data_IF_250719635894
#
_entry.id   IF_250719635894
#
_cell.length_a   1.000
_cell.length_b   1.000
_cell.length_c   1.000
_cell.angle_alpha   90.00
_cell.angle_beta   90.00
_cell.angle_gamma   90.00
#
_symmetry.space_group_name_H-M   'P 1'
#
loop_
_entity.id
_entity.type
_entity.pdbx_description
1 polymer ?
#
# COMPACT_ATOMS: atom_id res chain seq x y z
N UNK A 1 6.47 7.88 0.56
CA UNK A 1 7.64 8.33 0.50
C UNK A 1 9.18 7.33 0.49
N UNK A 2 10.47 7.71 -0.20
CA UNK A 2 11.92 6.45 0.42
C UNK A 2 12.55 8.04 1.43
N UNK A 3 13.30 7.46 2.09
CA UNK A 3 14.65 8.17 2.49
C UNK A 3 15.80 7.60 2.68
N UNK A 4 16.77 8.15 2.06
CA UNK A 4 18.34 8.18 1.95
C UNK A 4 18.52 8.72 3.16
N UNK A 5 19.99 7.81 4.19
CA UNK A 5 20.39 8.43 4.97
C UNK A 5 21.70 8.45 4.71
N UNK A 6 22.50 9.11 4.44
CA UNK A 6 24.51 8.75 3.84
C UNK A 6 24.67 8.42 5.52
N UNK A 7 25.83 7.85 5.68
CA UNK A 7 27.01 7.27 6.32
C UNK A 7 27.32 8.99 6.83
N UNK A 8 27.25 9.08 8.46
CA UNK A 8 27.61 10.15 9.23
C UNK A 8 29.03 10.40 9.30
N UNK A 9 30.10 9.41 9.34
CA UNK A 9 31.13 9.09 9.59
C UNK A 9 31.95 9.50 8.18
N UNK A 10 31.94 9.63 6.87
CA UNK A 10 32.22 10.05 6.05
C UNK A 10 31.80 10.71 4.73
N UNK A 11 32.11 11.59 3.68
CA UNK A 11 31.39 11.74 2.90
C UNK A 11 31.67 11.14 1.43
N UNK A 12 32.51 9.87 1.45
CA UNK A 12 32.91 8.90 0.22
C UNK A 12 31.64 7.95 0.17
N UNK A 13 30.62 7.83 -1.08
CA UNK A 13 29.36 7.06 -1.44
C UNK A 13 28.31 7.66 -0.88
N UNK A 14 28.82 9.23 -1.01
CA UNK A 14 27.27 10.24 -0.61
C UNK A 14 26.43 10.40 -1.58
N UNK A 15 25.43 9.49 -2.24
CA UNK A 15 24.68 10.24 -3.24
C UNK A 15 24.68 11.57 -3.81
N UNK A 16 24.40 11.88 -4.73
CA UNK A 16 24.33 13.27 -4.56
C UNK A 16 23.21 13.20 -5.81
N UNK A 17 23.40 12.52 -7.10
CA UNK A 17 22.21 12.02 -8.18
C UNK A 17 21.62 10.97 -7.88
N UNK A 18 20.60 10.92 -8.36
CA UNK A 18 19.46 9.29 -8.23
C UNK A 18 18.56 8.83 -8.79
N UNK A 19 18.23 8.24 -9.19
CA UNK A 19 16.78 7.17 -10.07
C UNK A 19 16.40 6.33 -8.87
N UNK A 20 14.71 6.34 -9.31
CA UNK A 20 14.30 4.91 -8.13
C UNK A 20 13.69 4.63 -8.83
N UNK A 21 13.74 3.19 -9.11
CA UNK A 21 13.00 1.82 -10.03
C UNK A 21 11.93 1.05 -9.16
N UNK A 22 10.67 1.17 -9.83
CA UNK A 22 10.25 -0.06 -8.59
C UNK A 22 9.28 -0.79 -9.75
N UNK A 23 9.10 -2.21 -9.34
CA UNK A 23 8.81 -3.46 -10.08
C UNK A 23 7.48 -4.49 -8.83
N UNK A 24 6.65 -4.71 -9.33
CA UNK A 24 6.09 -5.90 -8.95
C UNK A 24 6.57 -7.40 -9.02
N UNK A 25 7.79 -7.74 -9.95
CA UNK A 25 8.15 -8.76 -10.39
C UNK A 25 9.66 -9.02 -10.02
N UNK A 26 10.45 -8.25 -10.41
CA UNK A 26 11.62 -7.87 -10.17
C UNK A 26 12.17 -8.05 -11.37
N UNK A 27 11.56 -8.27 -12.61
CA UNK A 27 11.88 -8.20 -13.75
C UNK A 27 12.09 -6.56 -14.98
N UNK A 28 10.60 -6.34 -14.34
CA UNK A 28 9.89 -5.14 -15.38
C UNK A 28 10.04 -3.98 -14.52
N UNK A 29 10.74 -3.01 -14.52
CA UNK A 29 11.35 -2.06 -13.47
C UNK A 29 10.48 -0.89 -14.42
N UNK A 30 9.86 -0.14 -13.84
CA UNK A 30 9.17 1.56 -13.99
C UNK A 30 10.41 2.17 -13.26
N UNK A 31 10.54 3.59 -14.01
CA UNK A 31 11.25 4.92 -13.30
C UNK A 31 10.22 5.64 -12.40
N UNK A 32 10.10 5.53 -10.77
CA UNK A 32 9.40 6.03 -10.40
C UNK A 32 9.79 7.19 -9.71
N UNK A 33 11.12 7.81 -9.49
CA UNK A 33 11.47 9.13 -9.06
C UNK A 33 12.88 9.19 -9.79
N UNK A 34 13.22 10.39 -9.50
CA UNK A 34 14.78 10.84 -10.37
C UNK A 34 14.43 12.29 -9.67
N UNK A 35 16.20 12.33 -9.43
CA UNK A 35 16.42 13.91 -8.87
C UNK A 35 18.05 13.96 -9.00
N UNK A 36 18.64 14.98 -8.82
CA UNK A 36 19.60 15.64 -8.83
C UNK A 36 20.22 16.92 -7.86
N UNK A 37 21.32 17.27 -7.53
CA UNK A 37 21.87 18.10 -6.58
C UNK A 37 21.83 18.21 -5.31
N UNK A 38 21.33 16.85 -4.82
CA UNK A 38 22.10 17.02 -3.08
C UNK A 38 23.34 17.21 -2.82
N UNK A 39 23.19 18.07 -1.86
CA UNK A 39 24.61 18.49 -1.10
C UNK A 39 25.22 17.49 -0.63
N UNK A 40 26.86 17.80 -0.73
CA UNK A 40 27.41 16.48 -0.02
C UNK A 40 27.34 16.89 1.48
N UNK A 41 26.72 16.51 2.34
CA UNK A 41 26.66 16.80 3.47
C UNK A 41 25.80 15.12 4.13
N UNK A 42 25.44 15.14 5.67
CA UNK A 42 25.28 13.90 6.22
C UNK A 42 23.81 13.84 6.65
N UNK A 43 22.60 14.63 6.32
CA UNK A 43 21.51 14.93 6.43
C UNK A 43 20.81 14.00 5.33
N UNK A 44 20.11 13.54 6.41
CA UNK A 44 18.90 12.48 5.46
C UNK A 44 18.14 13.71 4.10
N UNK A 45 18.05 12.58 3.31
CA UNK A 45 17.46 13.14 1.87
C UNK A 45 16.53 12.62 1.74
N UNK A 46 15.05 13.10 1.41
CA UNK A 46 13.61 12.48 1.11
C UNK A 46 13.43 12.05 -0.59
N UNK A 47 13.02 11.81 -1.07
CA UNK A 47 12.38 11.45 -1.95
C UNK A 47 10.75 11.24 -2.12
N UNK A 48 10.40 12.06 -2.61
CA UNK A 48 8.54 12.34 -2.92
C UNK A 48 7.97 11.43 -3.59
N UNK A 49 7.04 10.86 -4.39
CA UNK A 49 6.62 9.95 -4.97
C UNK A 49 5.19 10.86 -5.62
N UNK A 50 4.96 11.40 -6.59
CA UNK A 50 3.90 12.15 -6.95
C UNK A 50 2.59 11.41 -6.42
N UNK A 51 2.46 10.35 -6.49
CA UNK A 51 1.30 9.74 -6.37
C UNK A 51 1.83 8.56 -5.83
N UNK A 52 0.95 7.47 -4.15
CA UNK A 52 1.23 6.32 -4.36
C UNK A 52 1.84 5.44 -5.37
N UNK A 53 2.91 4.54 -5.21
CA UNK A 53 3.33 3.56 -5.79
C UNK A 53 3.84 2.43 -5.48
N UNK A 54 2.51 1.14 -6.44
CA UNK A 54 2.36 0.08 -5.85
C UNK A 54 3.89 -0.75 -6.48
N UNK A 55 4.22 -1.41 -5.20
CA UNK A 55 5.55 -2.11 -5.63
C UNK A 55 5.89 -3.19 -3.96
N UNK A 56 6.78 -4.25 -5.19
CA UNK A 56 7.37 -5.52 -4.22
C UNK A 56 8.76 -4.87 -4.06
N UNK A 57 9.43 -4.65 -5.56
CA UNK A 57 10.93 -4.53 -5.01
C UNK A 57 11.00 -3.10 -5.36
N UNK A 58 12.07 -2.53 -5.01
CA UNK A 58 12.77 -1.25 -5.14
C UNK A 58 14.16 -0.99 -5.48
N UNK A 59 14.21 -0.52 -6.81
CA UNK A 59 16.10 0.03 -6.83
C UNK A 59 16.34 0.92 -6.57
N UNK A 60 17.07 1.46 -6.48
CA UNK A 60 17.83 3.10 -5.85
C UNK A 60 19.33 2.99 -6.19
N UNK A 61 19.25 3.79 -7.41
CA UNK A 61 20.75 3.83 -8.35
C UNK A 61 20.94 5.29 -8.11
N UNK A 62 22.51 5.36 -7.77
CA UNK A 62 23.23 6.83 -7.80
C UNK A 62 23.66 6.84 -8.95
N UNK A 63 22.83 8.05 -9.64
CA UNK A 63 23.21 8.21 -10.74
C UNK A 63 24.97 9.25 -10.94
N UNK A 64 24.77 10.18 -9.79
CA UNK A 64 26.13 10.32 -9.36
C UNK A 64 26.21 10.17 -7.49
N UNK A 65 27.32 9.94 -7.50
CA UNK A 65 27.84 9.77 -5.99
C UNK A 65 29.21 10.10 -5.55
N UNK A 66 29.56 10.64 -4.75
CA UNK A 66 31.03 11.18 -4.14
C UNK A 66 31.85 9.94 -4.07
N UNK A 67 32.97 10.19 -4.97
CA UNK A 67 34.12 9.01 -5.23
C UNK A 67 33.74 7.90 -6.09
N UNK A 68 32.68 7.87 -6.69
CA UNK A 68 32.20 6.90 -7.72
C UNK A 68 31.85 6.29 -6.79
N UNK A 69 31.07 6.10 -5.78
CA UNK A 69 30.62 4.99 -4.61
C UNK A 69 28.91 5.13 -4.76
N UNK A 70 28.35 4.73 -4.00
CA UNK A 70 27.64 4.46 -3.14
C UNK A 70 27.59 3.99 -2.01
N UNK A 71 26.86 4.75 -0.61
CA UNK A 71 26.92 4.07 0.56
C UNK A 71 25.90 4.57 1.30
N UNK A 72 24.55 3.71 2.11
CA UNK A 72 24.00 4.07 2.80
C UNK A 72 24.30 3.70 4.30
N UNK A 73 24.10 4.66 5.40
CA UNK A 73 23.53 4.43 6.70
C UNK A 73 21.81 3.92 7.22
N UNK A 74 21.04 4.21 6.11
CA UNK A 74 19.91 3.54 6.23
C UNK A 74 19.05 3.89 4.90
N UNK A 75 18.28 2.99 5.00
CA UNK A 75 17.11 3.24 3.64
C UNK A 75 15.59 2.77 4.41
N UNK A 76 14.66 3.81 3.95
CA UNK A 76 13.55 3.70 4.79
C UNK A 76 12.13 3.92 3.22
N UNK A 77 11.52 3.12 3.69
CA UNK A 77 10.20 3.04 2.87
C UNK A 77 8.92 3.40 3.56
N UNK A 78 8.19 4.17 3.03
CA UNK A 78 6.78 5.12 3.74
C UNK A 78 5.57 4.71 2.96
N UNK A 79 4.85 3.70 3.21
CA UNK A 79 3.73 3.80 2.73
C UNK A 79 2.53 5.34 3.18
N UNK A 80 1.74 5.42 2.32
CA UNK A 80 0.78 6.10 2.56
C UNK A 80 0.17 5.77 3.23
N UNK A 81 -0.61 6.39 4.62
CA UNK A 81 -1.39 5.36 5.34
C UNK A 81 -2.88 5.61 5.00
N UNK A 82 -3.33 6.70 3.96
CA UNK A 82 -4.04 7.19 3.74
C UNK A 82 -4.58 6.32 2.97
N UNK A 83 -4.21 5.95 1.78
CA UNK A 83 -3.71 4.81 0.70
C UNK A 83 -4.41 3.09 1.82
N UNK A 84 -4.82 3.17 2.62
CA UNK A 84 -5.52 1.42 2.66
C UNK A 84 -6.02 1.48 1.03
N UNK A 85 -5.81 0.36 0.90
CA UNK A 85 -6.57 0.15 -0.40
C UNK A 85 -8.31 -0.85 0.21
N UNK A 86 -9.00 0.88 0.16
CA UNK A 86 -9.97 0.37 1.02
C UNK A 86 -10.76 -0.89 0.70
N UNK A 87 -11.10 -1.74 1.71
CA UNK A 87 -11.85 -2.81 1.06
C UNK A 87 -12.79 -2.11 0.75
N UNK A 88 -13.71 -2.51 -0.30
CA UNK A 88 -15.08 -2.42 -1.05
C UNK A 88 -16.19 -2.36 0.26
N UNK A 89 -16.64 -1.20 0.04
CA UNK A 89 -18.26 -1.35 1.11
C UNK A 89 -18.88 -3.43 0.73
N UNK A 90 -18.83 -4.07 1.38
CA UNK A 90 -19.36 -4.90 1.53
C UNK A 90 -18.47 -6.25 1.50
N UNK A 91 -17.36 -6.05 1.39
CA UNK A 91 -15.66 -7.00 1.35
C UNK A 91 -15.79 -7.29 2.86
N UNK A 92 -16.28 -8.40 3.70
CA UNK A 92 -16.39 -8.50 5.25
C UNK A 92 -14.85 -9.02 5.51
N UNK A 93 -14.79 -9.71 4.77
CA UNK A 93 -13.98 -10.77 5.24
C UNK A 93 -12.14 -10.38 4.69
N UNK A 94 -12.29 -8.80 4.49
CA UNK A 94 -10.92 -8.61 3.53
C UNK A 94 -10.18 -9.55 3.01
N UNK A 95 -10.77 -10.00 2.25
CA UNK A 95 -10.33 -11.50 0.83
C UNK A 95 -10.17 -10.80 -0.43
N UNK A 96 -10.44 -8.98 -0.62
CA UNK A 96 -10.42 -8.47 -1.62
C UNK A 96 -11.35 -8.70 -2.68
N UNK A 97 -12.44 -9.76 -2.72
CA UNK A 97 -13.17 -10.45 -3.48
C UNK A 97 -14.95 -9.97 -2.89
N UNK A 98 -15.59 -9.08 -3.51
CA UNK A 98 -16.91 -8.72 -3.05
C UNK A 98 -18.04 -9.96 -3.79
N UNK A 99 -17.95 -11.14 -2.88
CA UNK A 99 -18.32 -12.45 -3.29
C UNK A 99 -19.90 -13.12 -2.48
N UNK A 100 -20.05 -13.87 -2.79
CA UNK A 100 -20.98 -14.74 -1.81
C UNK A 100 -20.52 -15.13 -0.12
N UNK A 101 -19.62 -15.26 -0.13
CA UNK A 101 -18.80 -15.65 1.03
C UNK A 101 -19.11 -14.24 2.16
N UNK A 102 -19.18 -12.94 1.52
CA UNK A 102 -19.17 -11.88 2.55
C UNK A 102 -20.88 -12.34 2.34
N UNK A 103 -21.87 -11.80 1.62
CA UNK A 103 -23.00 -12.21 2.01
C UNK A 103 -23.12 -13.34 3.58
N UNK A 104 -23.14 -14.53 3.32
CA UNK A 104 -22.44 -15.46 4.08
C UNK A 104 -22.27 -14.69 6.09
N UNK A 105 -21.29 -14.47 5.75
CA UNK A 105 -20.75 -14.04 7.01
C UNK A 105 -21.44 -12.46 7.89
N UNK A 106 -21.74 -12.33 7.05
CA UNK A 106 -22.68 -11.06 6.91
C UNK A 106 -24.28 -11.51 8.22
N UNK A 107 -24.86 -12.62 7.73
CA UNK A 107 -26.05 -13.27 7.86
C UNK A 107 -25.99 -14.49 8.74
N UNK A 108 -24.36 -14.80 9.44
CA UNK A 108 -24.00 -15.38 10.28
C UNK A 108 -24.03 -14.51 11.79
N UNK A 109 -22.98 -13.17 11.32
CA UNK A 109 -23.02 -12.21 12.28
C UNK A 109 -24.81 -11.70 12.67
N UNK A 110 -25.61 -11.59 11.88
CA UNK A 110 -27.00 -11.20 12.21
C UNK A 110 -27.69 -12.45 13.04
N UNK A 111 -27.40 -13.66 13.14
CA UNK A 111 -28.00 -14.59 13.32
C UNK A 111 -27.29 -15.23 14.60
N UNK A 112 -26.32 -14.66 15.29
CA UNK A 112 -25.21 -14.95 16.04
C UNK A 112 -24.85 -16.72 15.90
N UNK A 113 -24.82 -17.02 14.79
CA UNK A 113 -23.94 -18.39 14.33
C UNK A 113 -22.29 -18.24 14.10
N UNK A 114 -22.40 -19.17 15.01
CA UNK A 114 -20.57 -19.77 15.35
C UNK A 114 -19.69 -18.74 13.98
N UNK A 115 -18.86 -18.01 13.65
CA UNK A 115 -17.94 -17.81 13.09
C UNK A 115 -16.63 -18.08 13.27
N UNK A 116 -16.55 -18.04 14.48
CA UNK A 116 -15.06 -18.13 15.01
C UNK A 116 -14.10 -18.60 14.37
N UNK A 117 -12.79 -18.12 13.97
CA UNK A 117 -11.98 -18.27 13.10
C UNK A 117 -11.44 -17.14 11.60
N UNK A 118 -13.00 -16.63 11.29
CA UNK A 118 -13.39 -15.98 10.09
C UNK A 118 -12.85 -14.68 10.55
N UNK A 119 -12.34 -13.70 9.64
CA UNK A 119 -12.58 -12.22 9.48
C UNK A 119 -13.71 -11.18 9.24
N UNK A 120 -14.05 -10.73 10.38
CA UNK A 120 -15.44 -9.83 9.80
C UNK A 120 -15.45 -8.42 10.19
N UNK A 121 -15.56 -7.90 9.35
CA UNK A 121 -15.48 -5.96 9.81
C UNK A 121 -16.87 -5.64 9.34
N UNK A 122 -17.11 -4.96 10.64
CA UNK A 122 -18.43 -4.50 11.17
C UNK A 122 -18.63 -2.69 9.75
N UNK A 123 -17.65 -2.47 9.96
CA UNK A 123 -17.61 -1.26 8.97
C UNK A 123 -17.80 -1.44 7.72
N UNK A 124 -17.75 -2.49 7.67
CA UNK A 124 -17.74 -2.87 5.64
C UNK A 124 -18.96 -3.35 5.71
N UNK A 125 -20.35 -4.28 6.73
CA UNK A 125 -21.11 -4.54 6.08
C UNK A 125 -22.44 -3.87 6.48
N UNK A 126 -22.22 -2.77 6.99
CA UNK A 126 -23.33 -1.91 7.04
C UNK A 126 -23.09 -1.02 5.66
N UNK A 127 -23.71 -1.89 4.77
CA UNK A 127 -23.67 -1.40 3.37
C UNK A 127 -24.59 -0.17 2.78
N UNK A 128 -26.01 -0.31 3.57
CA UNK A 128 -26.65 0.92 3.45
C UNK A 128 -26.53 2.11 4.24
N UNK A 129 -25.38 1.85 5.02
CA UNK A 129 -24.90 3.26 5.95
C UNK A 129 -26.29 3.46 7.57
N UNK A 130 -26.81 2.81 8.10
CA UNK A 130 -27.96 2.83 8.17
C UNK A 130 -27.07 3.08 9.93
N UNK A 131 -26.15 2.23 10.34
CA UNK A 131 -25.23 1.91 11.31
C UNK A 131 -26.46 0.83 12.40
N UNK A 132 -26.89 -0.13 11.65
CA UNK A 132 -27.55 -1.66 11.80
C UNK A 132 -26.98 -1.96 10.75
N UNK A 133 -26.39 -3.25 11.35
CA UNK A 133 -25.65 -4.62 10.12
C UNK A 133 -27.05 -5.72 10.31
N UNK A 134 -27.64 -5.68 9.13
CA UNK A 134 -29.10 -6.59 8.86
C UNK A 134 -29.29 -7.18 7.69
N UNK A 135 -30.27 -8.10 7.83
CA UNK A 135 -30.57 -8.39 6.21
C UNK A 135 -30.58 -7.66 5.24
N UNK A 136 -31.12 -6.25 5.01
CA UNK A 136 -31.05 -5.19 4.28
C UNK A 136 -29.44 -5.01 3.84
N UNK A 137 -28.32 -5.10 4.13
CA UNK A 137 -27.14 -5.37 3.97
C UNK A 137 -26.32 -6.52 3.21
N UNK A 138 -26.87 -7.32 3.74
CA UNK A 138 -26.81 -8.62 3.28
C UNK A 138 -27.28 -9.10 1.46
N UNK A 139 -28.49 -8.00 1.24
CA UNK A 139 -29.42 -8.29 -0.02
C UNK A 139 -28.62 -7.13 -0.42
N UNK A 140 -27.95 -5.83 -0.01
CA UNK A 140 -27.20 -5.28 -0.86
C UNK A 140 -25.81 -5.68 -1.34
N UNK A 141 -24.91 -6.35 -0.49
CA UNK A 141 -24.04 -7.11 -1.55
C UNK A 141 -24.59 -7.60 -2.34
N UNK A 142 -25.58 -8.58 -2.18
CA UNK A 142 -26.39 -9.48 -2.98
C UNK A 142 -26.51 -9.32 -4.28
N UNK A 143 -27.16 -7.97 -4.43
CA UNK A 143 -27.52 -7.25 -5.38
C UNK A 143 -25.66 -6.41 -6.34
N UNK A 144 -25.24 -5.85 -5.30
CA UNK A 144 -23.83 -5.68 -6.10
C UNK A 144 -22.95 -6.60 -6.86
N UNK A 145 -23.05 -8.00 -5.64
CA UNK A 145 -22.41 -8.79 -6.69
C UNK A 145 -23.14 -9.23 -8.07
N UNK A 146 -24.51 -9.40 -8.40
CA UNK A 146 -25.09 -9.72 -9.17
C UNK A 146 -25.43 -8.30 -10.56
N UNK A 147 -24.83 -6.99 -9.90
CA UNK A 147 -24.62 -5.91 -11.16
C UNK A 147 -23.29 -5.67 -11.46
N UNK A 148 -22.37 -6.63 -10.95
CA UNK A 148 -21.04 -6.56 -11.43
C UNK A 148 -20.69 -7.64 -12.75
N UNK A 149 -21.81 -8.49 -12.81
CA UNK A 149 -21.44 -9.65 -13.53
C UNK A 149 -22.14 -9.45 -15.01
N UNK A 150 -23.15 -8.32 -15.72
CA UNK A 150 -23.09 -8.08 -16.56
C UNK A 150 -22.38 -6.78 -17.17
#
# INVERSE_FOLDING_TARGET
AFEYTPRQDSGNGRVLSYEVYTSLDGKDWKLSASGDGWENNAEKKTIEFETPVEAQYVKFVATEGVGGFMSAAMLEFYEDASSEEAFEMGDVNHDRLLNVQDVTLIQQYITKMDFTGEIFDEKLADVDGNNIISIADATAVQIMIASSKN
#
